data_IF_918027474781
#
_entry.id   IF_918027474781
#
_cell.length_a   1.000
_cell.length_b   1.000
_cell.length_c   1.000
_cell.angle_alpha   90.00
_cell.angle_beta   90.00
_cell.angle_gamma   90.00
#
_symmetry.space_group_name_H-M   'P 1'
#
loop_
_entity.id
_entity.type
_entity.pdbx_description
1 polymer ?
#
# COMPACT_ATOMS: atom_id res chain seq x y z
N UNK A 1 -14.32 3.08 10.76
CA UNK A 1 -15.03 2.32 9.58
C UNK A 1 -13.33 1.37 8.67
N UNK A 2 -13.17 0.64 9.23
CA UNK A 2 -11.85 0.19 8.51
C UNK A 2 -12.23 0.00 6.86
N UNK A 3 -11.99 0.61 5.80
CA UNK A 3 -12.50 0.60 4.48
C UNK A 3 -10.84 0.04 3.80
N UNK A 4 -11.89 -1.59 3.51
CA UNK A 4 -10.52 -2.54 2.57
C UNK A 4 -10.92 -1.55 1.02
N UNK A 5 -9.66 -1.27 0.46
CA UNK A 5 -9.74 -0.78 -0.54
C UNK A 5 -8.69 -1.71 -1.79
N UNK A 6 -9.38 -2.53 -2.36
CA UNK A 6 -8.75 -3.32 -3.26
C UNK A 6 -7.48 -2.97 -4.34
N UNK A 7 -6.57 -3.63 -3.87
CA UNK A 7 -5.11 -2.90 -4.93
C UNK A 7 -5.70 -3.26 -6.40
N UNK A 8 -5.13 -2.81 -7.48
CA UNK A 8 -5.41 -2.58 -9.00
C UNK A 8 -4.35 -3.90 -9.62
N UNK A 9 -3.22 -3.80 -8.76
CA UNK A 9 -1.99 -4.56 -9.93
C UNK A 9 -1.24 -5.19 -8.97
N UNK A 10 -2.20 -6.29 -9.75
CA UNK A 10 -1.82 -7.51 -9.44
C UNK A 10 -2.85 -8.74 -9.70
N UNK A 11 -2.04 -10.00 -9.68
CA UNK A 11 -2.85 -11.17 -10.51
C UNK A 11 -2.85 -12.24 -9.18
N UNK A 12 -3.93 -13.19 -9.50
CA UNK A 12 -4.15 -14.46 -8.45
C UNK A 12 -2.46 -15.57 -8.75
N UNK A 13 -2.62 -16.13 -8.01
CA UNK A 13 -1.49 -17.12 -8.14
C UNK A 13 -1.68 -18.26 -7.63
N UNK A 14 -1.41 -19.26 -7.21
CA UNK A 14 -1.64 -20.35 -6.93
C UNK A 14 -2.00 -20.84 -5.68
N UNK A 15 -2.99 -21.57 -4.95
CA UNK A 15 -3.08 -22.21 -3.25
C UNK A 15 -3.92 -20.18 -2.55
N UNK A 16 -4.71 -19.40 -3.51
CA UNK A 16 -4.86 -18.39 -2.83
C UNK A 16 -3.96 -17.34 -2.55
N UNK A 17 -2.87 -17.24 -3.39
CA UNK A 17 -1.93 -16.65 -3.25
C UNK A 17 -2.01 -15.30 -4.38
N UNK A 18 -1.52 -14.23 -4.10
CA UNK A 18 -1.57 -13.09 -5.08
C UNK A 18 -0.08 -12.71 -5.47
N UNK A 19 -0.26 -12.37 -6.91
CA UNK A 19 1.45 -11.82 -7.20
C UNK A 19 1.11 -10.33 -7.82
N UNK A 20 1.80 -9.49 -6.94
CA UNK A 20 1.37 -7.64 -6.93
C UNK A 20 2.79 -6.96 -7.66
N UNK A 21 2.21 -6.86 -8.72
CA UNK A 21 3.42 -6.19 -9.90
C UNK A 21 3.21 -4.70 -9.35
N UNK A 22 2.77 -4.34 -8.96
CA UNK A 22 2.85 -2.30 -8.59
C UNK A 22 4.32 -2.10 -8.22
N UNK A 23 5.27 -2.54 -7.80
CA UNK A 23 6.72 -2.27 -7.86
C UNK A 23 7.88 -3.25 -8.23
N UNK A 24 9.03 -3.11 -8.58
CA UNK A 24 9.71 -4.12 -8.90
C UNK A 24 10.19 -5.29 -7.97
N UNK A 25 9.85 -5.19 -6.98
CA UNK A 25 10.12 -6.45 -6.04
C UNK A 25 9.24 -7.77 -6.37
N UNK A 26 7.69 -7.07 -7.16
CA UNK A 26 6.97 -8.57 -7.04
C UNK A 26 6.08 -9.29 -6.61
N UNK A 27 6.37 -9.27 -5.27
CA UNK A 27 6.01 -9.90 -4.26
C UNK A 27 4.48 -10.82 -4.34
N UNK A 28 4.90 -12.48 -4.17
CA UNK A 28 4.00 -13.31 -4.27
C UNK A 28 3.81 -13.36 -3.26
N UNK A 29 2.40 -12.90 -2.60
CA UNK A 29 1.64 -12.66 -0.68
C UNK A 29 0.94 -13.62 -0.81
N UNK A 30 0.99 -14.46 0.40
CA UNK A 30 0.14 -15.52 0.50
C UNK A 30 -1.02 -14.79 1.46
N UNK A 31 -2.00 -16.03 1.61
CA UNK A 31 -3.23 -15.30 2.66
C UNK A 31 -2.88 -15.18 3.80
N UNK A 32 -3.27 -13.97 4.38
CA UNK A 32 -3.01 -13.27 5.78
C UNK A 32 -1.62 -12.71 5.31
N UNK A 33 -1.24 -12.48 4.86
CA UNK A 33 0.40 -11.82 5.03
C UNK A 33 0.78 -10.67 4.26
N UNK A 34 1.89 -10.13 4.04
CA UNK A 34 2.03 -8.82 3.60
C UNK A 34 3.00 -8.85 2.72
N UNK A 35 2.96 -8.07 1.68
CA UNK A 35 4.20 -7.70 0.88
C UNK A 35 5.37 -7.22 1.91
N UNK A 36 6.51 -6.86 1.38
CA UNK A 36 7.76 -6.12 1.74
C UNK A 36 7.81 -5.12 1.96
N UNK A 37 6.96 -4.16 1.36
CA UNK A 37 6.23 -3.12 1.82
C UNK A 37 5.72 -2.32 3.31
N UNK A 38 5.00 -4.34 3.47
CA UNK A 38 4.03 -3.81 4.74
C UNK A 38 2.91 -3.10 4.91
N UNK A 39 2.25 -2.68 3.66
CA UNK A 39 1.52 -2.11 3.58
C UNK A 39 0.32 -2.45 2.17
N UNK A 40 0.43 -3.75 1.83
CA UNK A 40 -0.68 -4.44 0.97
C UNK A 40 -0.62 -5.51 1.78
N UNK A 41 -1.80 -6.22 2.01
CA UNK A 41 -2.59 -7.85 2.37
C UNK A 41 -3.39 -8.38 1.39
N UNK A 42 -2.71 -10.17 1.60
CA UNK A 42 -3.64 -10.71 1.05
C UNK A 42 -5.14 -11.17 1.71
N UNK A 43 -6.08 -10.73 1.40
CA UNK A 43 -7.32 -11.13 1.96
C UNK A 43 -7.85 -12.15 1.91
N UNK A 44 -8.78 -13.49 1.95
CA UNK A 44 -9.66 -14.28 0.63
C UNK A 44 -9.10 -14.18 -0.60
N UNK A 45 -7.89 -14.50 -0.88
CA UNK A 45 -7.45 -14.35 -2.21
C UNK A 45 -7.24 -13.00 -3.02
N UNK A 46 -7.71 -11.91 -2.41
CA UNK A 46 -7.72 -10.66 -2.87
C UNK A 46 -6.72 -9.76 -2.20
N UNK A 47 -6.12 -8.57 -2.79
CA UNK A 47 -5.09 -8.02 -2.65
C UNK A 47 -5.60 -6.33 -2.25
N UNK A 48 -5.23 -6.01 -0.66
CA UNK A 48 -5.38 -4.73 -0.19
C UNK A 48 -4.28 -3.63 -0.20
N UNK A 49 -5.29 -2.66 -0.12
CA UNK A 49 -4.21 -1.88 0.07
C UNK A 49 -4.41 -0.73 1.56
N UNK A 50 -3.68 -1.40 2.85
CA UNK A 50 -4.13 -0.71 3.82
C UNK A 50 -3.91 0.48 4.57
N UNK A 51 -3.17 1.36 3.34
CA UNK A 51 -3.03 3.02 3.53
C UNK A 51 -3.86 3.82 3.10
N UNK A 52 -4.72 2.98 2.06
CA UNK A 52 -5.21 3.52 0.87
C UNK A 52 -6.33 4.87 1.73
N UNK A 53 -6.18 6.32 1.48
CA UNK A 53 -7.01 7.40 2.12
C UNK A 53 -6.54 7.54 3.39
N UNK A 54 -5.36 6.82 3.75
CA UNK A 54 -4.87 7.41 5.53
C UNK A 54 -3.67 8.52 5.68
N UNK A 55 -3.93 9.49 6.07
CA UNK A 55 -3.01 10.80 6.16
C UNK A 55 -1.92 9.84 7.45
N UNK A 56 -0.78 10.20 6.93
CA UNK A 56 0.30 9.40 7.76
C UNK A 56 0.89 10.62 8.73
N UNK A 57 1.16 12.44 8.06
CA UNK A 57 1.11 13.31 8.72
C UNK A 57 0.44 14.48 8.33
N UNK A 58 0.30 15.68 9.01
CA UNK A 58 -0.31 17.16 8.72
C UNK A 58 0.43 17.61 9.39
N UNK A 59 0.87 19.06 8.70
CA UNK A 59 2.13 20.07 9.20
C UNK A 59 1.27 21.40 8.65
N UNK A 60 1.17 22.16 9.69
CA UNK A 60 0.54 23.60 9.10
C UNK A 60 1.85 24.26 9.43
N UNK A 61 3.26 24.66 8.42
CA UNK A 61 3.91 25.38 9.09
C UNK A 61 4.23 26.72 7.75
N UNK A 62 4.51 27.63 8.78
CA UNK A 62 4.74 28.88 8.01
C UNK A 62 5.59 29.41 6.86
N UNK A 63 4.96 29.82 5.85
CA UNK A 63 5.86 30.43 4.57
C UNK A 63 7.36 30.25 4.43
N UNK A 64 7.84 31.29 5.39
CA UNK A 64 9.21 31.39 5.85
C UNK A 64 10.23 30.11 6.22
N UNK A 65 9.51 28.95 6.50
CA UNK A 65 10.33 27.58 6.65
C UNK A 65 10.94 26.87 5.95
N UNK A 66 10.65 27.26 4.65
CA UNK A 66 11.17 26.72 3.22
C UNK A 66 12.18 27.87 3.06
N UNK A 67 13.96 27.99 3.05
CA UNK A 67 14.58 28.81 2.47
C UNK A 67 14.62 29.68 1.20
N UNK A 68 13.59 29.70 1.02
CA UNK A 68 13.59 30.85 -0.57
C UNK A 68 13.58 31.98 0.25
N UNK A 69 14.89 32.99 -0.33
CA UNK A 69 15.70 34.13 -0.04
C UNK A 69 15.80 33.98 -1.65
N UNK A 70 15.23 35.50 -1.95
CA UNK A 70 15.93 36.42 -3.03
C UNK A 70 17.34 36.10 -3.01
#
# INVERSE_FOLDING_TARGET
>A
MEQWHEARQYRHGEEGEVVCSLCNHRCTIREGKHGICGVRENREGTLYAMTYGKVSSEAVDPIEKKPLYH
#
